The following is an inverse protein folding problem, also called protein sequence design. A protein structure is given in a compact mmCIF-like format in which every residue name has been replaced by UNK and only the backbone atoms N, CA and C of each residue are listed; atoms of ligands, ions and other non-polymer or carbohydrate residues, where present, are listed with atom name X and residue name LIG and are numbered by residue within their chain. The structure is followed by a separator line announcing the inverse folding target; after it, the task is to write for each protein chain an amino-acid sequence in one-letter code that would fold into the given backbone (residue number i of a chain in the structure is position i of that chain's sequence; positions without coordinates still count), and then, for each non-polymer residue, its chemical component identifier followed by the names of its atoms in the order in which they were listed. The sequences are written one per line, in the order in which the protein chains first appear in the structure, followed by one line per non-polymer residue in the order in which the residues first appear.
data_IF_435965181445
#
_entry.id   IF_435965181445
#
_cell.length_a   1.000
_cell.length_b   1.000
_cell.length_c   1.000
_cell.angle_alpha   90.00
_cell.angle_beta   90.00
_cell.angle_gamma   90.00
#
_symmetry.space_group_name_H-M   'P 1'
#
loop_
_entity.id
_entity.type
_entity.pdbx_description
1 polymer ?
#
# COMPACT_ATOMS: atom_id res chain seq x y z
N UNK A 1 -12.98 -11.98 0.06
CA UNK A 1 -12.81 -11.66 -1.60
C UNK A 1 -11.20 -11.55 -1.50
N UNK A 2 -10.30 -12.32 -2.34
CA UNK A 2 -8.79 -12.39 -2.45
C UNK A 2 -8.22 -10.89 -2.80
N UNK A 3 -7.51 -10.32 -2.22
CA UNK A 3 -6.53 -9.08 -2.93
C UNK A 3 -5.03 -9.88 -3.38
N UNK A 4 -4.54 -9.90 -4.50
CA UNK A 4 -3.23 -10.08 -4.71
C UNK A 4 -2.21 -8.72 -4.49
N UNK A 5 -1.69 -8.79 -3.50
CA UNK A 5 -0.56 -7.94 -3.72
C UNK A 5 1.25 -8.84 -3.76
N UNK A 6 0.94 -8.23 -4.76
CA UNK A 6 3.03 -8.58 -5.39
C UNK A 6 3.43 -7.61 -4.71
N UNK A 7 4.21 -8.17 -3.24
CA UNK A 7 5.42 -6.96 -2.62
C UNK A 7 6.69 -7.58 -3.10
N UNK A 8 7.21 -6.72 -3.80
CA UNK A 8 8.45 -6.32 -4.26
C UNK A 8 9.31 -5.85 -3.14
N UNK A 9 9.84 -6.56 -2.50
CA UNK A 9 11.15 -5.93 -1.35
C UNK A 9 12.41 -6.13 -1.65
N UNK A 10 12.93 -4.69 -2.06
CA UNK A 10 13.98 -4.19 -2.43
C UNK A 10 14.84 -3.66 -1.06
N UNK A 11 15.90 -5.08 -0.97
CA UNK A 11 17.13 -5.22 0.05
C UNK A 11 16.95 -4.43 1.37
N UNK A 12 16.57 -5.53 2.28
CA UNK A 12 17.46 -4.69 3.19
C UNK A 12 18.60 -4.80 4.11
N UNK A 13 19.12 -4.07 4.58
CA UNK A 13 20.26 -3.19 5.45
C UNK A 13 20.37 -4.65 6.20
N UNK A 14 21.11 -5.42 6.26
CA UNK A 14 21.46 -6.59 6.90
C UNK A 14 22.13 -6.29 8.51
N UNK A 15 21.81 -6.44 9.28
CA UNK A 15 22.17 -6.00 10.75
C UNK A 15 21.90 -6.93 11.39
N UNK A 16 21.83 -8.03 11.21
CA UNK A 16 22.54 -9.40 11.21
C UNK A 16 21.20 -10.14 12.37
N UNK A 17 20.45 -9.49 12.68
CA UNK A 17 19.90 -10.07 13.58
C UNK A 17 17.92 -9.83 13.10
N UNK A 18 17.30 -10.39 11.97
CA UNK A 18 15.59 -9.77 11.40
C UNK A 18 15.33 -8.59 11.63
N UNK A 19 16.40 -7.20 12.31
CA UNK A 19 15.92 -6.01 12.31
C UNK A 19 17.04 -5.28 11.83
N UNK A 20 16.05 -4.49 10.96
CA UNK A 20 16.61 -3.40 9.77
C UNK A 20 15.69 -2.73 9.16
N UNK A 21 16.03 -1.62 8.63
CA UNK A 21 15.03 -0.70 7.33
C UNK A 21 14.86 -1.59 6.55
N UNK A 22 13.87 -1.56 5.41
CA UNK A 22 13.03 -1.74 4.82
C UNK A 22 12.76 -1.10 3.88
N UNK A 23 12.88 -1.12 2.54
CA UNK A 23 12.06 -0.22 1.54
C UNK A 23 11.45 -1.44 0.61
N UNK A 24 10.27 -1.12 0.40
CA UNK A 24 9.12 -2.22 -0.61
C UNK A 24 8.05 -1.20 -1.60
N UNK A 25 7.38 -1.64 -2.13
CA UNK A 25 6.42 -0.94 -3.05
C UNK A 25 5.27 -1.63 -3.10
N UNK A 26 3.86 -1.72 -2.97
CA UNK A 26 3.18 -2.26 -3.38
C UNK A 26 2.35 -1.48 -4.40
N UNK A 27 1.91 -2.35 -4.86
CA UNK A 27 1.11 -1.94 -6.41
C UNK A 27 -0.69 -3.03 -6.15
N UNK A 28 -1.26 -2.17 -6.95
CA UNK A 28 -2.73 -2.90 -6.51
C UNK A 28 -3.65 -2.33 -7.45
N UNK A 29 -5.35 -2.75 -7.34
CA UNK A 29 -6.43 -2.34 -7.90
C UNK A 29 -7.42 -1.94 -6.35
N UNK A 30 -7.77 -0.78 -6.69
CA UNK A 30 -8.91 -0.46 -5.73
C UNK A 30 -10.40 -0.54 -6.76
N UNK A 31 -11.60 -0.81 -5.13
CA UNK A 31 -12.21 -0.63 -5.84
C UNK A 31 -13.30 0.37 -4.82
N UNK A 32 -13.71 1.12 -5.11
CA UNK A 32 -14.70 2.26 -4.52
C UNK A 32 -16.45 1.73 -5.05
N UNK A 33 -17.26 1.75 -4.11
CA UNK A 33 -18.32 1.71 -4.34
C UNK A 33 -19.39 2.79 -4.15
N UNK A 34 -20.03 3.96 -4.25
CA UNK A 34 -20.80 4.61 -3.98
C UNK A 34 -22.00 4.22 -4.42
N UNK A 35 -22.89 4.84 -3.27
CA UNK A 35 -24.23 4.68 -3.56
C UNK A 35 -24.62 6.13 -2.86
N UNK A 36 -25.50 6.91 -3.84
CA UNK A 36 -26.69 7.77 -3.61
C UNK A 36 -27.53 8.38 -3.77
N UNK A 37 -28.64 8.03 -3.58
CA UNK A 37 -30.10 8.67 -3.90
C UNK A 37 -29.87 7.61 -5.32
N UNK A 38 -30.52 6.51 -5.64
CA UNK A 38 -30.34 5.55 -6.50
C UNK A 38 -29.52 5.75 -7.59
N UNK A 39 -28.54 6.16 -7.34
CA UNK A 39 -27.44 6.22 -8.65
C UNK A 39 -26.18 5.34 -7.98
N UNK A 40 -25.95 4.58 -8.52
CA UNK A 40 -24.47 3.94 -7.99
C UNK A 40 -23.57 3.44 -9.19
N UNK A 41 -22.50 3.93 -8.60
CA UNK A 41 -20.77 4.56 -9.24
C UNK A 41 -20.20 3.16 -8.85
N UNK A 42 -19.10 2.19 -9.43
CA UNK A 42 -18.27 1.40 -9.27
C UNK A 42 -17.29 2.33 -10.08
N UNK A 43 -16.24 2.79 -9.32
CA UNK A 43 -15.05 3.12 -9.16
C UNK A 43 -13.69 2.22 -9.15
N UNK A 44 -12.98 2.12 -9.86
CA UNK A 44 -11.71 1.36 -10.03
C UNK A 44 -10.52 1.78 -10.24
N UNK A 45 -9.56 1.59 -9.48
CA UNK A 45 -8.37 2.79 -9.31
C UNK A 45 -7.35 2.01 -9.24
N UNK A 46 -5.84 2.54 -10.30
CA UNK A 46 -5.03 1.52 -10.13
C UNK A 46 -4.41 2.11 -8.95
N UNK A 47 -3.32 1.54 -7.63
CA UNK A 47 -2.46 1.95 -6.70
C UNK A 47 -1.24 2.00 -6.85
N UNK A 48 -0.56 2.58 -6.43
CA UNK A 48 1.28 2.30 -6.23
C UNK A 48 1.22 3.09 -5.21
N UNK A 49 2.12 2.42 -4.24
CA UNK A 49 2.52 2.85 -2.83
C UNK A 49 3.79 2.25 -2.51
N UNK A 50 4.81 3.34 -2.34
CA UNK A 50 6.39 3.03 -1.57
C UNK A 50 6.48 2.71 -0.88
N UNK A 51 6.86 2.60 0.17
CA UNK A 51 7.10 2.31 1.46
C UNK A 51 8.00 1.91 2.16
N UNK A 52 8.83 2.56 3.11
CA UNK A 52 9.72 2.65 4.04
C UNK A 52 9.69 2.28 5.63
N UNK A 53 10.02 1.18 5.72
CA UNK A 53 9.59 -0.05 7.23
C UNK A 53 10.70 0.48 8.39
N UNK A 54 10.69 -0.47 9.36
CA UNK A 54 11.62 -0.86 10.15
C UNK A 54 11.01 -2.19 11.11
N UNK A 55 11.97 -3.29 10.15
CA UNK A 55 11.53 -4.61 11.07
C UNK A 55 11.95 -4.94 12.46
N UNK A 56 11.58 -5.33 13.64
CA UNK A 56 11.46 -5.35 14.73
C UNK A 56 12.06 -6.74 15.24
N UNK A 57 11.56 -7.77 14.88
CA UNK A 57 11.74 -9.10 14.31
C UNK A 57 11.16 -9.75 13.15
N UNK A 58 11.36 -11.45 13.21
CA UNK A 58 11.04 -12.11 12.07
C UNK A 58 9.71 -11.69 11.38
N UNK A 59 8.79 -11.44 12.49
CA UNK A 59 6.97 -11.77 12.56
C UNK A 59 6.43 -9.91 12.31
N UNK A 60 7.18 -8.82 13.05
CA UNK A 60 6.82 -7.67 12.95
C UNK A 60 8.07 -6.29 12.12
N UNK A 61 6.98 -5.75 11.59
CA UNK A 61 7.42 -4.36 10.93
C UNK A 61 6.81 -2.85 11.35
N UNK A 62 6.91 -2.29 11.02
CA UNK A 62 6.28 -1.04 11.38
C UNK A 62 7.06 0.47 10.60
N UNK A 63 5.94 1.36 9.86
CA UNK A 63 6.37 2.11 8.54
C UNK A 63 5.68 3.12 7.97
N UNK A 64 6.28 3.75 7.56
CA UNK A 64 5.30 4.50 6.66
C UNK A 64 5.62 4.47 5.17
N UNK A 65 4.10 4.71 4.66
CA UNK A 65 4.09 4.66 3.58
C UNK A 65 3.58 6.07 2.28
N UNK A 66 3.85 6.15 1.38
CA UNK A 66 3.32 7.13 0.34
C UNK A 66 2.69 6.12 -0.40
N UNK A 67 1.13 6.77 -0.98
CA UNK A 67 0.26 6.10 -1.67
C UNK A 67 -0.53 7.40 -2.33
N UNK A 68 -0.04 6.47 -3.69
CA UNK A 68 -0.62 7.39 -4.95
C UNK A 68 -1.92 6.34 -5.48
N UNK A 69 -2.94 6.77 -6.03
CA UNK A 69 -4.32 6.06 -6.23
C UNK A 69 -4.81 6.84 -7.84
N UNK A 70 -4.82 6.43 -8.78
CA UNK A 70 -5.17 7.01 -10.23
C UNK A 70 -6.59 5.89 -10.30
N UNK A 71 -7.64 6.94 -9.99
CA UNK A 71 -9.34 6.89 -10.82
C UNK A 71 -9.43 7.09 -12.23
N UNK A 72 -10.27 6.43 -13.29
CA UNK A 72 -10.43 6.52 -14.42
C UNK A 72 -10.99 7.81 -14.79
N UNK A 73 -12.22 8.06 -13.83
CA UNK A 73 -13.22 8.67 -14.04
C UNK A 73 -13.06 9.87 -12.72
N UNK A 74 -11.93 9.80 -11.98
CA UNK A 74 -11.74 10.63 -11.21
C UNK A 74 -10.70 11.11 -10.74
N UNK A 75 -10.47 12.28 -9.86
CA UNK A 75 -9.38 13.03 -9.48
C UNK A 75 -8.42 11.99 -8.74
N UNK A 76 -7.14 11.87 -9.10
CA UNK A 76 -5.88 11.53 -8.68
C UNK A 76 -6.09 11.56 -6.65
N UNK A 77 -5.63 10.14 -6.06
CA UNK A 77 -6.03 10.51 -4.90
C UNK A 77 -4.24 10.52 -3.98
N UNK A 78 -4.00 11.19 -3.54
CA UNK A 78 -2.47 10.96 -2.79
C UNK A 78 -2.54 11.19 -1.46
N UNK A 79 -1.53 10.34 -0.69
CA UNK A 79 -1.83 10.49 0.41
C UNK A 79 -0.38 9.82 1.47
N UNK A 80 -0.12 10.03 2.45
CA UNK A 80 0.99 8.98 3.41
C UNK A 80 -0.04 8.56 4.78
N UNK A 81 0.69 7.70 5.09
CA UNK A 81 0.39 6.87 6.04
C UNK A 81 1.46 5.80 6.55
N UNK A 82 1.32 5.43 7.73
CA UNK A 82 1.64 4.58 8.73
C UNK A 82 0.91 3.11 8.57
N UNK A 83 1.95 2.12 8.49
CA UNK A 83 1.55 0.66 8.57
C UNK A 83 2.41 0.12 9.83
N UNK A 84 1.38 -0.97 10.58
CA UNK A 84 2.49 -1.95 11.05
C UNK A 84 1.57 -3.23 10.62
N UNK A 85 3.07 -4.62 10.26
CA UNK A 85 2.43 -5.67 9.06
C UNK A 85 3.41 -6.54 10.42
#
# INVERSE_FOLDING_TARGET
MAAFCAIYQSQAIDFSDDRGITVSALFGVSHSHRSFNHHSDNHYGLVASPRIGYKFNADWEAGAFFRYEKFKDYNEYVGVGIYGE
#
